data_IF_522669474348
#
_entry.id   IF_522669474348
#
_cell.length_a   1.000
_cell.length_b   1.000
_cell.length_c   1.000
_cell.angle_alpha   90.00
_cell.angle_beta   90.00
_cell.angle_gamma   90.00
#
_symmetry.space_group_name_H-M   'P 1'
#
loop_
_entity.id
_entity.type
_entity.pdbx_description
1 polymer ?
#
# COMPACT_ATOMS: atom_id res chain seq x y z
N UNK A 1 36.90 4.32 13.19
CA UNK A 1 35.37 5.23 12.53
C UNK A 1 34.43 4.45 12.20
N UNK A 2 33.22 5.38 13.01
CA UNK A 2 32.01 4.40 12.77
C UNK A 2 30.84 5.24 11.59
N UNK A 3 31.32 6.23 10.91
CA UNK A 3 30.39 6.54 9.90
C UNK A 3 30.42 6.06 8.29
N UNK A 4 31.85 5.94 7.96
CA UNK A 4 31.09 5.04 6.56
C UNK A 4 30.75 3.61 6.90
N UNK A 5 30.78 3.09 8.22
CA UNK A 5 29.01 2.01 8.54
C UNK A 5 28.08 2.56 8.90
N UNK A 6 27.91 4.05 9.16
CA UNK A 6 26.67 4.55 9.84
C UNK A 6 25.76 4.85 7.76
N UNK A 7 26.75 5.29 7.08
CA UNK A 7 26.30 5.49 5.68
C UNK A 7 25.82 4.13 4.80
N UNK A 8 26.74 3.26 5.15
CA UNK A 8 26.64 1.99 4.24
C UNK A 8 24.84 1.77 5.42
N UNK A 9 24.39 1.82 6.33
CA UNK A 9 23.27 1.11 6.73
C UNK A 9 22.03 1.93 6.36
N UNK A 10 22.03 3.20 5.74
CA UNK A 10 21.50 4.03 5.79
C UNK A 10 21.39 3.79 4.39
N UNK A 11 21.75 3.69 3.04
CA UNK A 11 21.67 3.67 1.85
C UNK A 11 21.37 1.86 2.12
N UNK A 12 21.61 1.11 2.57
CA UNK A 12 20.65 -0.22 2.54
C UNK A 12 19.30 0.17 3.41
N UNK A 13 18.95 0.96 3.98
CA UNK A 13 17.51 1.36 4.28
C UNK A 13 16.94 1.90 3.13
N UNK A 14 17.44 2.75 2.39
CA UNK A 14 16.67 3.54 1.15
C UNK A 14 16.45 2.64 0.14
N UNK A 15 17.39 1.50 -0.11
CA UNK A 15 17.05 0.58 -0.98
C UNK A 15 15.70 -0.45 -0.48
N UNK A 16 15.79 -0.66 0.66
CA UNK A 16 14.40 -1.15 0.87
C UNK A 16 12.57 -0.59 0.65
N UNK A 17 13.15 0.85 1.34
CA UNK A 17 11.93 1.65 1.47
C UNK A 17 11.69 1.74 -0.27
N UNK A 18 12.52 1.56 -0.73
CA UNK A 18 12.08 1.80 -2.58
C UNK A 18 11.60 0.45 -3.35
N UNK A 19 11.91 -0.60 -2.50
CA UNK A 19 10.57 -1.99 -3.10
C UNK A 19 9.48 -1.79 -1.99
N UNK A 20 9.15 -0.84 -1.48
CA UNK A 20 7.64 -0.69 -1.13
C UNK A 20 6.57 -0.37 -2.33
N UNK A 21 5.60 -1.12 -2.53
CA UNK A 21 4.27 -0.96 -3.30
C UNK A 21 3.17 -0.13 -2.79
N UNK A 22 2.51 0.61 -2.82
CA UNK A 22 1.12 1.36 -2.69
C UNK A 22 -0.23 0.75 -3.87
N UNK A 23 -1.12 0.94 -3.03
CA UNK A 23 -2.19 0.71 -3.97
C UNK A 23 -3.33 0.88 -3.50
N UNK A 24 -4.13 1.77 -4.48
CA UNK A 24 -5.52 2.34 -4.23
C UNK A 24 -6.87 1.49 -4.96
N UNK A 25 -7.93 0.90 -3.73
CA UNK A 25 -8.61 0.20 -4.23
C UNK A 25 -10.07 0.85 -4.50
N UNK A 26 -10.99 1.05 -5.60
CA UNK A 26 -12.05 1.38 -5.61
C UNK A 26 -13.27 0.23 -5.56
N UNK A 27 -14.26 0.60 -4.68
CA UNK A 27 -15.49 -0.59 -4.81
C UNK A 27 -16.58 0.36 -5.81
N UNK A 28 -16.28 -0.35 -7.07
CA UNK A 28 -17.67 0.06 -8.07
C UNK A 28 -19.30 0.14 -7.38
N UNK A 29 -19.37 -0.89 -6.51
CA UNK A 29 -20.92 -1.11 -5.89
C UNK A 29 -21.08 -0.58 -4.88
N UNK A 30 -20.11 0.33 -4.43
CA UNK A 30 -20.74 1.40 -3.09
C UNK A 30 -19.81 2.32 -2.78
N UNK A 31 -19.03 2.73 -3.99
CA UNK A 31 -18.16 3.84 -4.14
C UNK A 31 -17.07 4.12 -2.85
N UNK A 32 -16.69 3.16 -2.27
CA UNK A 32 -15.80 3.01 -1.30
C UNK A 32 -14.18 2.81 -2.03
N UNK A 33 -13.21 4.16 -1.13
CA UNK A 33 -11.89 3.44 -1.58
C UNK A 33 -11.12 3.06 -0.46
N UNK A 34 -10.25 2.27 -0.51
CA UNK A 34 -9.40 1.92 0.18
C UNK A 34 -7.90 2.11 -0.22
N UNK A 35 -7.23 1.86 1.12
CA UNK A 35 -5.34 1.84 0.62
C UNK A 35 -4.97 0.80 1.72
N UNK A 36 -3.95 0.72 0.38
CA UNK A 36 -3.19 -1.20 1.00
C UNK A 36 -1.99 -1.23 0.87
N UNK A 37 -1.31 -1.97 1.30
CA UNK A 37 0.20 -2.02 0.53
C UNK A 37 0.62 -3.44 -0.16
N UNK A 38 -0.52 -4.16 -0.31
CA UNK A 38 -0.55 -5.44 -0.65
C UNK A 38 -2.10 -6.16 -1.12
N UNK A 39 -2.33 -6.31 -2.48
CA UNK A 39 -3.08 -6.93 -2.41
C UNK A 39 -3.27 -8.81 -3.22
N UNK A 40 -3.99 -9.48 -3.18
CA UNK A 40 -4.09 -10.36 -3.40
C UNK A 40 -5.24 -10.94 -4.49
N UNK A 41 -5.03 -11.26 -5.48
CA UNK A 41 -5.94 -11.64 -6.76
C UNK A 41 -6.50 -12.88 -6.85
N UNK A 42 -7.59 -13.39 -6.69
CA UNK A 42 -7.90 -14.68 -7.37
C UNK A 42 -9.39 -14.34 -7.74
N UNK A 43 -8.97 -14.63 -8.98
CA UNK A 43 -10.01 -14.60 -10.38
C UNK A 43 -10.28 -12.86 -10.45
N UNK A 44 -11.53 -12.86 -10.23
CA UNK A 44 -12.50 -11.22 -10.34
C UNK A 44 -12.35 -11.16 -8.68
N UNK A 45 -11.94 -11.63 -7.48
CA UNK A 45 -12.09 -10.61 -6.38
C UNK A 45 -10.43 -10.34 -6.10
N UNK A 46 -10.44 -9.23 -5.48
CA UNK A 46 -9.15 -8.90 -4.64
C UNK A 46 -9.19 -9.07 -3.05
N UNK A 47 -8.36 -9.30 -2.41
CA UNK A 47 -8.34 -9.09 -1.01
C UNK A 47 -6.94 -9.00 -0.65
N UNK A 48 -7.22 -7.82 0.59
CA UNK A 48 -6.26 -6.62 1.29
C UNK A 48 -6.34 -6.22 2.64
N UNK A 49 -5.37 -6.18 3.16
CA UNK A 49 -5.86 -5.29 4.26
C UNK A 49 -6.06 -4.21 4.12
N UNK A 50 -7.01 -3.76 4.82
CA UNK A 50 -7.66 -2.22 4.94
C UNK A 50 -6.46 -1.01 5.59
N UNK A 51 -5.66 -0.02 5.08
CA UNK A 51 -4.54 0.23 6.09
C UNK A 51 -5.38 1.44 6.56
N UNK A 52 -6.32 1.43 6.97
CA UNK A 52 -7.11 2.80 7.30
C UNK A 52 -7.95 1.77 9.03
N UNK A 53 -8.49 0.84 8.60
CA UNK A 53 -9.27 -0.25 10.10
C UNK A 53 -8.29 -1.51 10.17
N UNK A 54 -7.64 -1.21 9.72
CA UNK A 54 -6.75 -2.58 9.81
C UNK A 54 -7.46 -4.02 9.66
N UNK A 55 -8.29 -3.94 8.70
CA UNK A 55 -8.74 -5.18 8.82
C UNK A 55 -8.80 -5.61 7.36
N UNK A 56 -9.59 -7.49 7.03
CA UNK A 56 -8.99 -7.68 5.81
C UNK A 56 -10.43 -7.34 4.72
N UNK A 57 -10.22 -7.63 3.52
CA UNK A 57 -11.47 -6.73 3.33
C UNK A 57 -11.55 -7.59 1.71
N UNK A 58 -12.35 -8.39 1.00
CA UNK A 58 -12.50 -8.76 0.00
C UNK A 58 -13.50 -8.31 -1.22
N UNK A 59 -13.24 -8.25 -2.22
CA UNK A 59 -14.01 -7.42 -3.35
C UNK A 59 -14.10 -7.57 -4.55
N UNK A 60 -15.02 -7.55 -4.78
CA UNK A 60 -15.15 -8.01 -6.42
C UNK A 60 -15.50 -7.47 -7.35
N UNK A 61 -14.55 -7.54 -8.88
CA UNK A 61 -14.95 -6.35 -9.88
C UNK A 61 -13.95 -4.91 -9.09
N UNK A 62 -13.25 -4.90 -8.35
CA UNK A 62 -13.03 -3.17 -7.38
C UNK A 62 -11.67 -3.28 -8.71
N UNK A 63 -11.47 -1.75 -8.78
CA UNK A 63 -10.69 -1.07 -9.38
C UNK A 63 -9.14 -1.09 -8.69
N UNK A 64 -7.93 -1.59 -9.07
CA UNK A 64 -6.80 -1.48 -8.05
C UNK A 64 -5.99 -0.72 -8.68
N UNK A 65 -5.28 0.95 -8.53
CA UNK A 65 -4.84 1.22 -9.31
C UNK A 65 -2.89 1.62 -8.13
N UNK A 66 -1.99 0.94 -8.88
CA UNK A 66 -0.68 1.78 -8.20
C UNK A 66 -0.96 3.18 -8.05
N UNK A 67 -0.43 3.60 -6.80
CA UNK A 67 -0.01 5.04 -6.36
C UNK A 67 1.50 5.07 -5.78
N UNK A 68 1.48 6.36 -5.46
CA UNK A 68 2.93 6.61 -4.48
C UNK A 68 2.59 6.30 -3.56
N UNK A 69 4.16 6.67 -2.59
CA UNK A 69 4.11 6.58 -1.32
C UNK A 69 3.28 7.99 -0.66
N UNK A 70 2.75 9.07 -1.17
CA UNK A 70 2.53 10.19 -0.84
C UNK A 70 1.03 10.39 -0.87
N UNK A 71 0.27 9.60 -1.53
CA UNK A 71 -0.92 9.50 -2.04
C UNK A 71 -1.63 8.50 -1.05
N UNK A 72 -0.68 7.38 -0.88
CA UNK A 72 -1.08 6.48 0.22
C UNK A 72 -1.37 6.95 1.78
N UNK A 73 -0.02 7.64 1.74
CA UNK A 73 -0.45 8.02 3.02
C UNK A 73 -1.34 9.71 3.45
N UNK A 74 -1.93 10.35 2.05
CA UNK A 74 -2.49 10.98 2.35
C UNK A 74 -4.03 10.53 2.38
N UNK A 75 -4.52 9.38 1.69
CA UNK A 75 -5.32 8.44 2.07
C UNK A 75 -6.24 7.49 3.01
N UNK A 76 -4.63 7.53 3.34
CA UNK A 76 -4.62 6.32 4.78
C UNK A 76 -5.16 7.84 5.91
N UNK A 77 -4.77 9.02 6.18
CA UNK A 77 -4.53 9.97 7.12
C UNK A 77 -6.19 10.76 7.38
N UNK A 78 -6.79 10.40 5.99
CA UNK A 78 -8.11 10.96 5.25
C UNK A 78 -9.35 9.46 6.50
N UNK A 79 -9.83 9.92 6.95
CA UNK A 79 -11.36 9.64 7.37
C UNK A 79 -12.55 9.86 7.03
#
# INVERSE_FOLDING_TARGET
MSIPKAVAVVAFAVLLAGCAHYYKVSDPSTGKVYYTEDVKRNGSAVEFKDAQSGGVVTLQNSNVMDIDKQEYEQGVAKK
#
